data_IF_781486342090
#
_entry.id   IF_781486342090
#
_cell.length_a   1.000
_cell.length_b   1.000
_cell.length_c   1.000
_cell.angle_alpha   90.00
_cell.angle_beta   90.00
_cell.angle_gamma   90.00
#
_symmetry.space_group_name_H-M   'P 1'
#
loop_
_entity.id
_entity.type
_entity.pdbx_description
1 polymer ?
#
# COMPACT_ATOMS: atom_id res chain seq x y z
N UNK A 1 13.74 -17.77 -11.77
CA UNK A 1 12.68 -17.71 -12.20
C UNK A 1 12.64 -16.90 -13.06
N UNK A 2 12.57 -16.26 -14.49
CA UNK A 2 12.30 -15.38 -15.21
C UNK A 2 11.36 -14.10 -14.60
N UNK A 3 10.60 -14.41 -13.77
CA UNK A 3 9.59 -13.68 -12.92
C UNK A 3 9.91 -13.17 -11.86
N UNK A 4 11.18 -13.65 -11.22
CA UNK A 4 11.81 -12.72 -9.53
C UNK A 4 12.36 -11.39 -10.45
N UNK A 5 11.35 -10.36 -10.12
CA UNK A 5 11.86 -8.90 -10.06
C UNK A 5 12.64 -8.80 -9.38
N UNK A 6 13.75 -8.37 -8.65
CA UNK A 6 14.48 -7.77 -6.99
C UNK A 6 14.02 -6.33 -7.02
N UNK A 7 13.48 -5.87 -6.24
CA UNK A 7 13.21 -4.73 -6.14
C UNK A 7 14.27 -4.01 -4.37
N UNK A 8 14.55 -3.33 -4.91
CA UNK A 8 14.69 -1.86 -3.26
C UNK A 8 14.91 -0.86 -3.51
N UNK A 9 14.33 -1.25 -2.46
CA UNK A 9 13.14 0.73 -1.39
C UNK A 9 14.26 1.56 -0.85
N UNK A 10 14.36 2.65 -1.10
CA UNK A 10 15.07 3.68 0.01
C UNK A 10 13.81 4.55 0.18
N UNK A 11 13.07 4.87 1.46
CA UNK A 11 12.11 5.59 2.15
C UNK A 11 12.56 6.27 2.63
N UNK A 12 12.71 7.51 2.87
CA UNK A 12 12.42 9.04 3.89
C UNK A 12 11.13 9.27 4.43
N UNK A 13 10.79 9.16 5.67
CA UNK A 13 9.88 9.64 6.00
C UNK A 13 9.44 10.72 7.08
N UNK A 14 8.57 11.17 7.39
CA UNK A 14 8.79 12.44 8.40
C UNK A 14 7.17 12.35 9.07
N UNK A 15 6.95 11.96 10.23
CA UNK A 15 5.85 12.04 10.90
C UNK A 15 5.87 12.83 12.32
N UNK A 16 4.26 13.71 12.32
CA UNK A 16 4.13 14.54 13.24
C UNK A 16 2.51 14.62 13.39
N UNK A 17 1.64 14.71 14.61
CA UNK A 17 0.58 14.94 15.34
C UNK A 17 -0.65 14.55 14.12
N UNK A 18 -0.08 12.77 13.54
CA UNK A 18 -0.40 12.46 12.67
C UNK A 18 -0.85 12.49 11.29
N UNK A 19 0.05 13.74 11.09
CA UNK A 19 0.52 13.74 10.08
C UNK A 19 1.88 13.02 9.52
N UNK A 20 1.64 12.94 8.31
CA UNK A 20 2.77 12.00 7.60
C UNK A 20 2.66 12.18 6.10
N UNK A 21 4.15 12.34 5.91
CA UNK A 21 5.26 12.66 4.37
C UNK A 21 6.45 12.34 4.43
N UNK A 22 6.58 11.39 2.99
CA UNK A 22 7.64 10.82 2.43
C UNK A 22 8.02 10.72 0.90
N UNK A 23 8.87 9.98 1.21
CA UNK A 23 9.68 10.07 -0.52
C UNK A 23 10.56 8.81 -0.48
N UNK A 24 9.74 7.57 -1.40
CA UNK A 24 10.37 6.47 -2.16
C UNK A 24 11.05 6.19 -3.09
N UNK A 25 12.21 5.87 -3.24
CA UNK A 25 13.09 5.73 -4.67
C UNK A 25 13.05 3.69 -5.20
N UNK A 26 11.84 3.48 -5.77
CA UNK A 26 12.26 2.34 -5.85
C UNK A 26 13.03 1.67 -7.17
N UNK A 27 13.98 1.19 -6.93
CA UNK A 27 14.72 0.60 -7.94
C UNK A 27 15.13 -0.71 -8.06
N UNK A 28 14.70 -1.21 -9.66
CA UNK A 28 14.36 -2.45 -10.50
C UNK A 28 16.16 -2.53 -10.76
N UNK A 29 16.71 -2.85 -10.12
CA UNK A 29 18.60 -3.36 -11.02
C UNK A 29 18.10 -3.96 -12.06
N UNK A 30 17.47 -4.89 -12.21
CA UNK A 30 17.40 -6.36 -13.35
C UNK A 30 16.99 -5.77 -14.89
N UNK A 31 16.21 -4.75 -14.25
CA UNK A 31 15.55 -4.10 -15.71
C UNK A 31 15.68 -2.24 -16.05
N UNK A 32 17.01 -2.14 -15.25
CA UNK A 32 17.33 -0.65 -14.74
C UNK A 32 16.07 0.43 -14.76
N UNK A 33 15.88 -0.01 -14.13
CA UNK A 33 14.28 0.98 -14.21
C UNK A 33 14.31 1.73 -12.66
N UNK A 34 13.74 2.76 -12.52
CA UNK A 34 13.53 3.73 -11.33
C UNK A 34 12.20 4.77 -10.70
N UNK A 35 11.65 4.36 -9.77
CA UNK A 35 10.25 5.32 -9.47
C UNK A 35 10.83 5.74 -8.33
N UNK A 36 10.36 7.55 -8.48
CA UNK A 36 10.58 8.01 -6.68
C UNK A 36 9.11 8.16 -7.04
N UNK A 37 8.25 8.02 -5.97
CA UNK A 37 7.06 8.29 -5.09
C UNK A 37 6.92 9.34 -4.17
N UNK A 38 6.22 10.16 -3.88
CA UNK A 38 5.83 10.96 -2.74
C UNK A 38 4.43 10.88 -2.09
N UNK A 39 4.70 10.85 -1.19
CA UNK A 39 3.43 10.07 0.00
C UNK A 39 2.92 11.48 0.75
N UNK A 40 1.88 11.59 1.21
CA UNK A 40 1.44 12.30 2.12
C UNK A 40 -0.24 12.02 2.73
N UNK A 41 -0.26 11.97 4.24
CA UNK A 41 -1.44 11.38 4.78
C UNK A 41 -1.46 11.68 6.12
N UNK A 42 -2.63 11.66 6.46
CA UNK A 42 -2.85 11.82 7.67
C UNK A 42 -3.76 11.04 8.40
N UNK A 43 -3.63 10.48 9.95
CA UNK A 43 -4.42 9.56 11.05
C UNK A 43 -5.16 10.89 11.31
N UNK A 44 -6.37 10.49 11.24
CA UNK A 44 -7.53 10.95 12.41
C UNK A 44 -7.87 10.38 13.61
N UNK A 45 -7.11 9.21 13.76
CA UNK A 45 -7.26 7.88 14.72
C UNK A 45 -8.91 7.27 14.84
N UNK A 46 -10.12 7.80 14.24
CA UNK A 46 -11.33 6.55 14.00
C UNK A 46 -10.52 6.13 11.97
N UNK A 47 -9.85 6.96 11.20
CA UNK A 47 -9.26 6.34 10.15
C UNK A 47 -8.08 7.29 9.42
N UNK A 48 -7.49 6.73 8.63
CA UNK A 48 -6.09 7.34 8.00
C UNK A 48 -6.78 7.32 6.40
N UNK A 49 -6.05 8.43 6.03
CA UNK A 49 -6.06 8.91 4.72
C UNK A 49 -4.47 8.98 3.79
N UNK A 50 -4.27 8.61 3.04
CA UNK A 50 -2.79 8.36 2.26
C UNK A 50 -3.32 8.46 1.21
N UNK A 51 -2.11 9.56 0.28
CA UNK A 51 -2.39 9.52 -1.27
C UNK A 51 -0.69 9.58 -1.26
N UNK A 52 -0.45 8.64 -2.16
CA UNK A 52 0.74 8.59 -3.34
C UNK A 52 0.82 8.95 -4.55
N UNK A 53 2.26 9.51 -5.16
CA UNK A 53 2.37 10.15 -6.37
C UNK A 53 3.93 9.50 -6.89
N UNK A 54 3.80 9.41 -7.87
CA UNK A 54 4.96 9.17 -8.66
C UNK A 54 5.57 10.51 -9.61
N UNK A 55 6.55 11.05 -9.32
CA UNK A 55 6.94 12.33 -9.52
C UNK A 55 8.14 12.52 -10.59
N UNK A 56 8.81 11.40 -10.09
CA UNK A 56 10.17 11.32 -10.95
C UNK A 56 10.31 9.58 -11.81
N UNK A 57 11.11 9.30 -12.51
CA UNK A 57 11.52 8.07 -12.96
C UNK A 57 10.89 7.47 -13.93
N UNK A 58 10.33 6.24 -13.93
CA UNK A 58 10.13 5.40 -14.80
C UNK A 58 8.33 5.05 -14.87
N UNK A 59 7.76 6.61 -14.81
CA UNK A 59 6.72 6.54 -14.84
C UNK A 59 5.43 6.20 -15.77
N UNK A 60 4.23 6.00 -16.14
CA UNK A 60 3.34 5.90 -17.20
C UNK A 60 3.71 7.16 -18.34
N UNK A 61 3.33 7.71 -19.32
CA UNK A 61 3.15 8.81 -20.18
C UNK A 61 2.11 8.66 -20.66
N UNK A 62 1.50 10.08 -21.06
CA UNK A 62 0.33 10.51 -21.29
C UNK A 62 0.35 10.33 -23.06
N UNK A 63 -0.57 10.58 -24.19
CA UNK A 63 -0.45 10.79 -25.61
C UNK A 63 0.71 11.75 -25.87
N UNK A 64 1.07 12.74 -25.08
CA UNK A 64 2.37 13.87 -25.74
C UNK A 64 3.04 13.80 -25.18
N UNK A 65 3.54 12.42 -24.59
CA UNK A 65 5.06 12.28 -23.98
C UNK A 65 4.98 12.87 -22.50
N UNK A 66 4.65 13.05 -21.87
CA UNK A 66 4.61 13.94 -20.69
C UNK A 66 4.25 12.74 -19.52
N UNK A 67 4.99 13.08 -18.02
CA UNK A 67 4.62 11.98 -17.08
C UNK A 67 3.11 11.83 -16.46
N UNK A 68 2.55 11.03 -16.45
CA UNK A 68 1.00 11.16 -15.72
C UNK A 68 1.43 11.44 -14.78
N UNK A 69 2.48 11.12 -13.74
CA UNK A 69 2.30 11.23 -12.30
C UNK A 69 0.99 10.56 -11.54
N UNK A 70 1.29 8.93 -11.98
CA UNK A 70 0.67 8.17 -11.25
C UNK A 70 0.33 7.85 -10.30
N UNK A 71 -1.15 7.81 -9.27
CA UNK A 71 -1.34 8.51 -8.26
C UNK A 71 -2.16 7.05 -7.99
N UNK A 72 -2.22 7.03 -6.55
CA UNK A 72 -3.26 5.77 -5.78
C UNK A 72 -3.39 6.46 -4.44
N UNK A 73 -4.40 6.90 -4.17
CA UNK A 73 -5.17 7.07 -3.02
C UNK A 73 -5.95 6.04 -1.49
N UNK A 74 -5.52 6.37 -0.54
CA UNK A 74 -5.73 5.00 0.20
C UNK A 74 -6.73 5.36 1.72
N UNK A 75 -7.50 4.95 2.04
CA UNK A 75 -8.23 4.91 3.28
C UNK A 75 -7.97 3.88 4.10
N UNK A 76 -7.58 4.10 5.11
CA UNK A 76 -7.86 2.70 6.22
C UNK A 76 -8.61 3.19 7.32
N UNK A 77 -9.45 2.28 7.63
CA UNK A 77 -10.29 2.33 9.25
C UNK A 77 -10.05 1.08 10.36
N UNK A 78 -9.60 1.70 11.07
CA UNK A 78 -9.05 0.09 12.03
C UNK A 78 -10.97 0.20 13.50
N UNK A 79 -11.51 -0.86 13.62
CA UNK A 79 -12.06 -0.83 14.64
C UNK A 79 -11.33 -2.44 15.58
N UNK A 80 -12.26 -2.87 16.46
CA UNK A 80 -12.40 -3.84 17.25
C UNK A 80 -13.65 -4.51 17.22
N UNK A 81 -13.65 -5.62 16.85
CA UNK A 81 -14.68 -6.93 17.08
C UNK A 81 -14.70 -8.25 17.16
N UNK A 82 -15.10 -8.57 18.24
CA UNK A 82 -15.10 -9.71 18.74
C UNK A 82 -13.91 -10.30 19.14
N UNK A 83 -13.00 -9.27 19.81
CA UNK A 83 -11.18 -9.46 20.45
C UNK A 83 -10.32 -9.68 19.52
N UNK A 84 -10.82 -9.45 18.58
CA UNK A 84 -9.91 -9.02 17.30
C UNK A 84 -9.85 -7.62 16.90
N UNK A 85 -8.35 -7.24 16.81
CA UNK A 85 -8.13 -5.69 15.67
C UNK A 85 -8.45 -6.36 14.32
N UNK A 86 -9.45 -5.57 13.85
CA UNK A 86 -9.74 -5.33 12.27
C UNK A 86 -9.19 -4.01 12.07
N UNK A 87 -8.87 -3.62 10.26
CA UNK A 87 -8.81 -3.00 9.19
C UNK A 87 -9.10 -2.97 8.26
N UNK A 88 -10.62 -2.41 7.52
CA UNK A 88 -11.36 -1.85 6.35
C UNK A 88 -10.19 -1.26 5.76
N UNK A 89 -9.69 -1.27 4.66
CA UNK A 89 -8.67 -0.48 3.51
C UNK A 89 -9.78 -0.72 2.13
N UNK A 90 -9.40 1.03 1.84
CA UNK A 90 -10.08 1.37 0.22
C UNK A 90 -9.36 1.77 -0.28
N UNK A 91 -8.87 1.17 -1.73
CA UNK A 91 -7.56 1.77 -2.45
C UNK A 91 -8.24 2.11 -3.98
N UNK A 92 -8.00 3.50 -4.26
CA UNK A 92 -8.59 4.35 -5.76
C UNK A 92 -7.68 5.05 -6.46
N UNK A 93 -7.37 4.73 -7.55
CA UNK A 93 -6.40 5.13 -8.72
C UNK A 93 -7.58 6.51 -9.10
N UNK A 94 -7.17 7.44 -9.14
CA UNK A 94 -8.05 8.84 -9.74
C UNK A 94 -8.18 8.81 -11.59
N UNK A 95 -7.29 8.27 -11.96
CA UNK A 95 -7.58 8.70 -13.28
C UNK A 95 -6.31 7.75 -14.12
N UNK A 96 -6.61 8.08 -15.39
CA UNK A 96 -6.26 6.76 -16.56
C UNK A 96 -4.66 6.49 -15.96
N UNK A 97 -4.24 5.73 -15.67
CA UNK A 97 -2.75 5.15 -15.79
C UNK A 97 -2.26 4.20 -16.22
N UNK A 98 -1.15 3.89 -17.14
CA UNK A 98 -0.95 2.55 -17.70
C UNK A 98 0.35 1.68 -16.28
N UNK A 99 0.56 2.30 -15.30
CA UNK A 99 1.71 1.97 -14.11
C UNK A 99 1.04 1.41 -13.40
N UNK A 100 -0.29 1.71 -12.88
CA UNK A 100 -1.37 0.82 -12.44
C UNK A 100 -2.64 -0.33 -12.97
N UNK A 101 -2.39 0.14 -14.40
CA UNK A 101 -2.89 -0.99 -15.53
C UNK A 101 -4.65 -0.35 -15.79
N UNK A 102 -5.25 1.09 -15.08
CA UNK A 102 -6.43 1.80 -14.79
C UNK A 102 -6.79 2.67 -16.16
N UNK A 103 -7.70 2.37 -17.32
CA UNK A 103 -8.18 3.26 -17.97
C UNK A 103 -8.86 4.69 -17.47
N UNK A 104 -9.65 4.36 -16.43
CA UNK A 104 -10.42 5.24 -15.61
C UNK A 104 -9.58 5.69 -14.17
N UNK A 105 -10.89 6.45 -13.38
CA UNK A 105 -11.05 6.16 -11.93
C UNK A 105 -11.41 4.87 -11.64
N UNK A 106 -11.08 4.04 -11.21
CA UNK A 106 -10.71 3.10 -10.43
C UNK A 106 -10.51 2.30 -9.33
N UNK A 107 -11.88 1.60 -8.58
CA UNK A 107 -11.17 0.88 -7.04
C UNK A 107 -10.35 -0.05 -7.44
N UNK A 108 -9.23 -0.26 -6.85
CA UNK A 108 -8.31 -1.26 -7.16
C UNK A 108 -7.55 -2.17 -5.93
N UNK A 109 -7.80 -1.59 -4.81
CA UNK A 109 -7.96 -2.39 -3.76
C UNK A 109 -8.82 -2.53 -2.66
N UNK A 110 -9.59 -3.43 -2.02
CA UNK A 110 -10.47 -3.55 -0.99
C UNK A 110 -10.07 -4.58 -0.07
N UNK A 111 -9.71 -4.48 0.96
CA UNK A 111 -9.13 -4.96 2.14
C UNK A 111 -9.59 -5.10 3.45
N UNK A 112 -9.65 -6.36 3.96
CA UNK A 112 -10.20 -6.67 5.24
C UNK A 112 -9.23 -7.37 5.83
N UNK A 113 -8.66 -7.02 7.17
CA UNK A 113 -7.20 -7.56 7.71
C UNK A 113 -7.48 -7.78 8.91
N UNK A 114 -7.67 -8.92 9.70
CA UNK A 114 -7.81 -9.08 11.12
C UNK A 114 -6.44 -9.47 11.80
N UNK A 115 -5.84 -8.49 12.87
CA UNK A 115 -4.68 -9.25 13.91
C UNK A 115 -5.25 -9.37 14.85
N UNK A 116 -4.54 -9.90 16.01
CA UNK A 116 -4.63 -10.78 17.19
C UNK A 116 -2.94 -10.54 17.41
N UNK A 117 -2.82 -10.64 18.60
CA UNK A 117 -1.87 -11.05 19.48
C UNK A 117 -2.16 -12.18 20.54
N UNK A 118 -1.50 -13.82 19.98
CA UNK A 118 -1.38 -15.18 20.45
C UNK A 118 -0.30 -14.84 21.74
N UNK A 119 -0.69 -15.26 22.67
CA UNK A 119 -0.18 -15.14 23.94
C UNK A 119 0.67 -16.72 23.98
N UNK A 120 2.12 -17.31 23.85
CA UNK A 120 2.39 -18.25 23.83
C UNK A 120 3.18 -18.70 25.19
N UNK A 121 3.69 -17.50 25.39
CA UNK A 121 3.63 -17.82 26.99
C UNK A 121 3.73 -16.37 27.88
N UNK A 122 3.77 -16.58 29.24
CA UNK A 122 3.19 -14.99 30.09
C UNK A 122 4.42 -14.13 29.70
N UNK A 123 5.34 -14.11 28.73
CA UNK A 123 5.99 -12.91 28.40
C UNK A 123 6.18 -13.14 27.21
N UNK A 124 5.55 -13.61 26.28
CA UNK A 124 6.10 -13.94 24.75
C UNK A 124 4.82 -13.90 23.67
N UNK A 125 4.49 -12.95 23.14
CA UNK A 125 2.81 -13.37 22.28
C UNK A 125 3.47 -13.29 20.60
N UNK A 126 2.81 -13.62 20.27
CA UNK A 126 2.80 -13.22 18.43
C UNK A 126 1.93 -12.81 17.90
N UNK A 127 2.22 -11.74 17.00
CA UNK A 127 1.02 -11.18 16.30
C UNK A 127 0.83 -12.03 15.06
N UNK A 128 -0.33 -12.09 15.17
CA UNK A 128 -1.03 -13.10 13.67
C UNK A 128 -1.91 -12.22 13.00
N UNK A 129 -1.65 -12.46 11.82
CA UNK A 129 -2.73 -11.65 10.84
C UNK A 129 -3.21 -12.49 9.27
N UNK A 130 -4.73 -11.87 9.38
CA UNK A 130 -5.50 -12.62 7.98
C UNK A 130 -6.24 -11.27 6.96
N UNK A 131 -5.86 -11.52 5.98
CA UNK A 131 -5.87 -10.72 4.92
C UNK A 131 -6.64 -11.29 3.95
N UNK A 132 -8.34 -10.24 3.71
CA UNK A 132 -8.84 -10.61 2.27
C UNK A 132 -8.58 -9.46 1.62
N UNK A 133 -7.97 -9.46 0.28
CA UNK A 133 -7.97 -8.46 -0.43
C UNK A 133 -8.31 -8.86 -1.64
N UNK A 134 -9.08 -7.98 -2.35
CA UNK A 134 -9.70 -8.49 -3.68
C UNK A 134 -9.80 -6.74 -4.72
N UNK A 135 -9.43 -6.84 -6.34
CA UNK A 135 -9.09 -5.75 -6.53
C UNK A 135 -10.30 -5.83 -7.50
N UNK A 136 -11.22 -4.87 -7.76
CA UNK A 136 -12.55 -5.14 -8.35
C UNK A 136 -12.11 -4.55 -9.83
N UNK A 137 -11.22 -3.77 -10.08
CA UNK A 137 -11.01 -3.27 -11.41
C UNK A 137 -10.77 -4.73 -12.27
N UNK A 138 -9.44 -5.30 -11.24
CA UNK A 138 -8.88 -6.58 -12.15
C UNK A 138 -10.17 -7.87 -12.03
N UNK A 139 -10.51 -7.81 -10.79
CA UNK A 139 -11.94 -9.06 -10.61
C UNK A 139 -10.99 -10.08 -10.02
N UNK A 140 -9.89 -9.97 -9.22
CA UNK A 140 -9.42 -10.44 -8.41
C UNK A 140 -9.36 -10.47 -6.86
N UNK A 141 -9.33 -12.08 -5.92
CA UNK A 141 -9.34 -11.44 -4.74
C UNK A 141 -8.27 -12.46 -4.54
N UNK A 142 -7.57 -12.33 -3.19
CA UNK A 142 -6.61 -12.96 -2.60
C UNK A 142 -6.56 -12.99 -0.97
N UNK A 143 -6.48 -14.08 -0.18
CA UNK A 143 -5.92 -14.59 1.17
C UNK A 143 -5.00 -14.67 1.42
N UNK A 144 -4.57 -13.81 2.23
CA UNK A 144 -3.09 -13.91 2.65
C UNK A 144 -3.30 -14.11 4.43
N UNK A 145 -2.26 -14.89 5.03
CA UNK A 145 -1.95 -14.99 6.32
C UNK A 145 -0.53 -14.75 6.72
N UNK A 146 0.03 -14.25 8.06
CA UNK A 146 1.05 -14.07 8.01
C UNK A 146 1.19 -14.24 9.73
N UNK A 147 2.25 -13.97 10.05
CA UNK A 147 2.94 -13.70 11.09
C UNK A 147 3.98 -12.57 11.46
N UNK A 148 3.93 -11.56 12.25
CA UNK A 148 4.59 -10.60 12.94
C UNK A 148 6.14 -10.99 13.87
N UNK A 149 7.24 -11.43 13.02
CA UNK A 149 8.39 -11.69 14.25
C UNK A 149 9.11 -10.28 14.69
N UNK A 150 8.55 -9.59 15.94
CA UNK A 150 9.97 -8.46 16.69
C UNK A 150 11.00 -9.01 17.14
N UNK A 151 11.94 -8.50 16.84
CA UNK A 151 13.49 -9.12 17.83
C UNK A 151 13.49 -8.50 19.34
#
# INVERSE_FOLDING_TARGET
NPLDTRELDFTLAYEAGGFNIGVTDYWFPEIASKVFEANIGYDFGFASLQWFTNFAGDDSLNDSGKPVYSSYVEANIPFFLGGVDWTATVGAVPFATDFYGVDCFAFINLGLTASKDIQVTDSFSIPVFAQLAANPYTKNAYLVFGITLEP
#
